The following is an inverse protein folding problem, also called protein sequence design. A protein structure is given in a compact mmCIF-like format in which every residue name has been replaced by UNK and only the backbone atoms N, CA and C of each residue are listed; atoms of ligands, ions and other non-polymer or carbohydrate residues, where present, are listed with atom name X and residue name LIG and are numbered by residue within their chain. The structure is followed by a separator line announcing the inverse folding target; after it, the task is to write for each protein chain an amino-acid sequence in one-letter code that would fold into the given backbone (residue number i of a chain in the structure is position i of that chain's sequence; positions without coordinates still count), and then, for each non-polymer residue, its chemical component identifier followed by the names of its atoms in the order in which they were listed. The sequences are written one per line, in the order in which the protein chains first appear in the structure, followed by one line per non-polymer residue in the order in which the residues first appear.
data_IF_637477614657
#
_entry.id   IF_637477614657
#
_cell.length_a   1.000
_cell.length_b   1.000
_cell.length_c   1.000
_cell.angle_alpha   90.00
_cell.angle_beta   90.00
_cell.angle_gamma   90.00
#
_symmetry.space_group_name_H-M   'P 1'
#
loop_
_entity.id
_entity.type
_entity.pdbx_description
1 polymer ?
#
# COMPACT_ATOMS: atom_id res chain seq x y z
N UNK A 1 -13.02 43.30 9.98
CA UNK A 1 -11.83 42.47 10.23
C UNK A 1 -10.90 43.46 9.81
N UNK A 2 -10.25 43.99 10.97
CA UNK A 2 -8.98 45.12 10.58
C UNK A 2 -7.75 44.25 10.00
N UNK A 3 -7.44 45.36 8.97
CA UNK A 3 -6.70 45.23 7.94
C UNK A 3 -5.07 44.25 8.06
N UNK A 4 -5.21 45.64 9.55
CA UNK A 4 -3.92 44.72 10.37
C UNK A 4 -2.78 43.59 10.86
N UNK A 5 -4.23 42.27 10.54
CA UNK A 5 -3.81 40.87 10.76
C UNK A 5 -2.87 40.43 9.65
N UNK A 6 -2.51 40.94 8.20
CA UNK A 6 -1.59 40.73 7.45
C UNK A 6 -0.57 41.38 7.50
N UNK A 7 0.31 42.16 8.36
CA UNK A 7 1.57 42.51 8.00
C UNK A 7 2.24 41.64 9.07
N UNK A 8 2.74 40.52 9.46
CA UNK A 8 3.17 40.05 10.71
C UNK A 8 4.36 41.15 11.17
N UNK A 9 4.02 41.82 11.93
CA UNK A 9 5.23 42.13 13.42
C UNK A 9 6.13 41.27 13.35
N UNK A 10 7.41 41.34 13.71
CA UNK A 10 8.53 40.65 14.31
C UNK A 10 7.99 39.30 15.24
N UNK A 11 7.14 39.58 16.11
CA UNK A 11 6.92 38.99 17.38
C UNK A 11 5.89 37.86 16.84
N UNK A 12 5.87 37.35 16.04
CA UNK A 12 4.34 36.48 15.71
C UNK A 12 5.32 35.02 14.67
N UNK A 13 6.79 35.60 14.21
CA UNK A 13 7.39 34.89 13.18
C UNK A 13 8.59 33.98 13.69
N UNK A 14 8.84 32.73 13.44
CA UNK A 14 10.30 32.29 13.97
C UNK A 14 11.15 32.91 13.23
N UNK A 15 12.34 33.27 13.92
CA UNK A 15 13.59 33.82 12.73
C UNK A 15 14.01 33.46 12.03
N UNK A 16 14.68 34.00 10.74
CA UNK A 16 14.89 33.39 9.16
C UNK A 16 16.56 32.53 9.20
N UNK A 17 17.23 32.19 10.55
CA UNK A 17 18.49 31.69 10.95
C UNK A 17 18.15 30.88 12.06
N UNK A 18 18.34 29.32 11.77
CA UNK A 18 18.05 28.27 12.59
C UNK A 18 19.10 27.54 13.15
N UNK A 19 19.30 27.32 15.14
CA UNK A 19 19.68 26.49 15.43
C UNK A 19 19.96 25.23 14.73
N UNK A 20 21.28 24.33 14.32
CA UNK A 20 21.44 23.26 13.85
C UNK A 20 20.50 22.44 14.90
N UNK A 21 19.81 21.33 14.14
CA UNK A 21 18.63 20.31 15.03
C UNK A 21 19.31 19.38 15.46
N UNK A 22 19.30 18.33 15.95
CA UNK A 22 19.25 17.15 16.79
C UNK A 22 18.30 15.90 16.41
N UNK A 23 18.43 15.31 14.95
CA UNK A 23 16.87 14.71 14.33
C UNK A 23 17.55 13.28 15.31
N UNK A 24 16.28 12.64 15.70
CA UNK A 24 15.85 11.11 15.90
C UNK A 24 16.29 10.43 14.82
N UNK A 25 17.08 9.57 15.47
CA UNK A 25 17.81 8.16 14.38
C UNK A 25 16.42 7.09 13.96
N UNK A 26 16.53 6.89 12.77
CA UNK A 26 15.54 5.84 11.94
C UNK A 26 15.67 4.64 12.80
N UNK A 27 14.80 3.27 12.57
CA UNK A 27 14.15 2.59 13.38
C UNK A 27 15.63 1.27 13.35
N UNK A 28 16.10 1.80 11.77
CA UNK A 28 17.40 0.38 11.81
C UNK A 28 18.35 1.08 12.34
N UNK A 29 18.50 2.28 13.37
CA UNK A 29 19.99 2.47 14.07
C UNK A 29 19.76 1.40 15.59
N UNK A 30 19.95 0.06 15.04
CA UNK A 30 20.53 -0.79 15.99
C UNK A 30 21.71 -1.39 16.27
N UNK A 31 21.91 -1.58 17.60
CA UNK A 31 23.48 -2.20 17.43
C UNK A 31 23.53 -4.06 17.62
N UNK A 32 22.52 -4.31 17.45
CA UNK A 32 22.79 -6.04 17.27
C UNK A 32 20.75 -6.22 17.05
N UNK A 33 20.69 -7.36 16.14
CA UNK A 33 19.47 -8.00 15.54
C UNK A 33 19.17 -7.10 14.51
N UNK A 34 19.97 -6.61 13.41
CA UNK A 34 19.90 -5.55 12.38
C UNK A 34 20.25 -5.92 11.55
N UNK A 35 20.04 -7.06 10.59
CA UNK A 35 20.62 -7.56 9.48
C UNK A 35 19.79 -6.97 8.65
N UNK A 36 20.83 -7.06 7.58
CA UNK A 36 19.76 -6.08 6.02
C UNK A 36 18.83 -7.33 5.46
N UNK A 37 19.41 -8.24 5.51
CA UNK A 37 18.49 -9.47 4.90
C UNK A 37 17.45 -9.66 5.44
N UNK A 38 17.04 -9.29 6.64
CA UNK A 38 15.60 -9.68 7.13
C UNK A 38 15.06 -8.83 6.90
N UNK A 39 15.43 -7.66 6.18
CA UNK A 39 14.44 -6.09 6.35
C UNK A 39 14.23 -5.47 5.03
N UNK A 40 14.50 -6.23 3.64
CA UNK A 40 15.39 -6.14 2.65
C UNK A 40 14.26 -6.38 1.38
N UNK A 41 13.02 -5.40 2.18
CA UNK A 41 11.97 -5.29 0.87
C UNK A 41 12.17 -5.68 -0.33
N UNK A 42 13.60 -5.05 -0.85
CA UNK A 42 13.62 -4.95 -2.54
C UNK A 42 13.85 -6.62 -2.93
N UNK A 43 14.49 -7.34 -2.39
CA UNK A 43 14.42 -9.25 -2.77
C UNK A 43 13.01 -9.72 -2.01
N UNK A 44 12.36 -9.21 -1.50
CA UNK A 44 10.78 -9.97 -1.22
C UNK A 44 10.14 -9.23 -2.40
N UNK A 45 10.65 -8.75 -3.62
CA UNK A 45 9.03 -9.13 -4.95
C UNK A 45 9.58 -9.39 -5.66
N UNK A 46 8.42 -10.60 -5.79
CA UNK A 46 8.28 -11.78 -7.02
C UNK A 46 7.67 -10.90 -7.75
N UNK A 47 7.99 -12.05 -9.20
CA UNK A 47 7.17 -12.19 -10.25
C UNK A 47 5.64 -12.51 -10.15
N UNK A 48 4.77 -11.61 -10.89
CA UNK A 48 3.36 -11.66 -10.77
C UNK A 48 3.34 -12.80 -11.26
N UNK A 49 1.61 -13.07 -10.29
CA UNK A 49 0.94 -14.34 -10.70
C UNK A 49 0.46 -14.83 -11.70
N UNK A 50 0.66 -15.45 -12.84
CA UNK A 50 0.07 -15.96 -14.29
C UNK A 50 -1.19 -16.73 -13.56
N UNK A 51 -2.11 -16.79 -13.47
CA UNK A 51 -3.64 -16.89 -13.47
C UNK A 51 -4.20 -17.61 -14.46
N UNK A 52 -3.96 -17.06 -15.75
CA UNK A 52 -4.34 -17.61 -17.24
C UNK A 52 -3.40 -17.11 -18.33
N UNK A 53 -2.68 -17.83 -18.76
CA UNK A 53 -1.92 -17.96 -19.89
C UNK A 53 -2.27 -18.31 -21.15
N UNK A 54 -2.41 -17.84 -22.57
CA UNK A 54 -2.87 -18.19 -23.54
C UNK A 54 -2.01 -19.38 -24.30
N UNK A 55 -0.53 -19.64 -23.75
CA UNK A 55 0.15 -21.12 -24.04
C UNK A 55 0.08 -21.70 -22.84
N UNK A 56 -0.56 -22.83 -23.03
CA UNK A 56 -0.75 -24.17 -22.52
C UNK A 56 0.83 -25.11 -21.84
N UNK A 57 1.30 -24.57 -21.26
CA UNK A 57 2.21 -25.22 -20.83
C UNK A 57 2.43 -27.01 -20.44
N UNK A 58 3.17 -27.58 -21.31
CA UNK A 58 3.21 -29.00 -21.16
C UNK A 58 3.42 -29.37 -19.36
N UNK A 59 3.23 -30.22 -18.78
CA UNK A 59 3.62 -30.72 -17.77
C UNK A 59 4.98 -31.63 -17.89
N UNK A 60 6.03 -31.64 -17.55
CA UNK A 60 6.96 -32.45 -17.82
C UNK A 60 6.63 -33.70 -17.56
N UNK A 61 6.41 -34.95 -18.79
CA UNK A 61 5.57 -36.19 -18.93
C UNK A 61 5.65 -37.03 -17.72
N UNK A 62 4.03 -36.92 -16.96
CA UNK A 62 3.68 -38.01 -16.06
C UNK A 62 2.93 -38.54 -16.81
N UNK A 63 2.58 -40.39 -16.71
CA UNK A 63 2.05 -40.42 -18.12
C UNK A 63 1.04 -40.56 -18.05
N UNK A 64 -0.04 -40.51 -19.11
CA UNK A 64 -1.69 -40.36 -18.80
C UNK A 64 -2.40 -41.55 -18.22
N UNK A 65 -2.85 -41.26 -16.91
CA UNK A 65 -4.15 -41.99 -16.56
C UNK A 65 -5.22 -40.78 -16.96
N UNK A 66 -5.65 -41.84 -17.87
CA UNK A 66 -7.39 -40.71 -18.51
C UNK A 66 -8.23 -40.79 -17.92
N UNK A 67 -8.59 -39.54 -16.98
CA UNK A 67 -9.94 -39.49 -16.34
C UNK A 67 -10.24 -37.88 -16.53
N UNK A 68 -10.76 -37.43 -17.87
CA UNK A 68 -11.19 -36.84 -18.67
C UNK A 68 -12.63 -36.60 -17.97
N UNK A 69 -12.71 -35.95 -16.44
CA UNK A 69 -13.81 -35.91 -15.51
C UNK A 69 -14.36 -34.54 -16.28
N UNK A 70 -15.57 -34.33 -17.32
CA UNK A 70 -15.91 -33.20 -17.61
C UNK A 70 -16.78 -32.60 -16.87
N UNK A 71 -16.34 -31.48 -16.20
CA UNK A 71 -16.35 -30.86 -15.37
C UNK A 71 -18.03 -29.87 -15.83
N UNK A 72 -19.10 -30.48 -15.19
CA UNK A 72 -20.63 -29.72 -16.09
C UNK A 72 -20.12 -28.27 -15.19
N UNK A 73 -20.48 -27.38 -16.34
CA UNK A 73 -20.62 -25.93 -15.84
C UNK A 73 -21.07 -26.04 -14.55
N UNK A 74 -20.57 -25.89 -12.92
CA UNK A 74 -21.07 -25.32 -12.00
C UNK A 74 -21.20 -23.98 -12.12
N UNK A 75 -22.86 -22.72 -11.40
CA UNK A 75 -22.84 -21.70 -11.92
C UNK A 75 -22.08 -20.99 -10.49
N UNK A 76 -21.17 -20.45 -11.17
CA UNK A 76 -20.35 -19.66 -10.30
C UNK A 76 -21.07 -18.35 -10.02
N UNK A 77 -21.19 -18.04 -8.57
CA UNK A 77 -21.28 -16.96 -8.59
C UNK A 77 -20.66 -15.69 -8.91
N UNK A 78 -21.20 -14.45 -9.58
CA UNK A 78 -20.36 -13.52 -9.69
C UNK A 78 -19.20 -12.88 -8.68
N UNK A 79 -17.99 -12.96 -8.80
CA UNK A 79 -17.04 -12.42 -7.89
C UNK A 79 -17.05 -10.94 -8.15
N UNK A 80 -17.08 -10.32 -7.25
CA UNK A 80 -16.58 -8.86 -7.13
C UNK A 80 -14.70 -8.76 -6.56
N UNK A 81 -14.44 -7.68 -6.59
CA UNK A 81 -12.91 -7.76 -6.63
C UNK A 81 -12.53 -6.79 -5.25
N UNK A 82 -13.50 -6.56 -4.51
CA UNK A 82 -13.46 -5.84 -3.28
C UNK A 82 -14.72 -6.15 -2.57
N UNK A 83 -15.08 -5.85 -1.32
CA UNK A 83 -16.37 -5.03 -0.24
C UNK A 83 -16.65 -4.27 -1.13
N UNK A 84 -17.83 -3.90 -1.13
CA UNK A 84 -18.43 -2.25 -1.41
C UNK A 84 -17.74 -1.39 -0.53
N UNK A 85 -17.34 0.02 -1.76
CA UNK A 85 -17.01 1.16 -0.52
C UNK A 85 -17.85 1.41 0.30
N UNK A 86 -17.88 1.58 1.79
CA UNK A 86 -18.39 2.17 2.66
C UNK A 86 -18.90 3.83 1.80
N UNK A 87 -20.17 3.95 2.25
CA UNK A 87 -21.27 5.44 2.20
C UNK A 87 -20.24 6.26 2.83
N UNK A 88 -19.50 7.43 2.71
CA UNK A 88 -18.94 8.48 3.77
C UNK A 88 -20.28 9.29 4.02
N UNK A 89 -19.73 9.69 5.50
CA UNK A 89 -20.47 10.21 6.04
C UNK A 89 -20.44 12.10 5.90
N UNK A 90 -21.40 13.11 6.01
CA UNK A 90 -20.82 14.29 5.89
C UNK A 90 -20.44 14.31 7.66
N UNK A 91 -19.61 15.61 7.31
CA UNK A 91 -18.45 16.33 8.54
C UNK A 91 -19.54 16.51 9.65
N UNK A 92 -19.09 16.62 10.55
CA UNK A 92 -20.40 16.97 11.86
C UNK A 92 -19.22 18.58 12.50
N UNK A 93 -18.57 18.32 11.72
CA UNK A 93 -17.61 20.20 12.36
C UNK A 93 -18.86 21.37 11.44
N UNK A 94 -18.08 21.03 10.17
CA UNK A 94 -18.87 21.96 9.10
C UNK A 94 -19.77 21.46 8.09
N UNK A 95 -20.84 21.19 8.53
CA UNK A 95 -21.36 20.14 7.38
C UNK A 95 -21.84 20.74 6.14
N UNK A 96 -21.80 22.51 6.01
CA UNK A 96 -22.34 23.25 4.70
C UNK A 96 -21.37 24.29 5.23
N UNK A 97 -20.82 25.05 3.64
CA UNK A 97 -20.17 26.31 3.56
C UNK A 97 -21.05 27.49 3.47
#
# INVERSE_FOLDING_TARGET
ISPFHCLTFLNVLFFRTQPPPRLPVGPSHKFANNYYCTRDGRRETFPPIVLVSAQKRLAPGQQHASSESSIAPMERKPVKPGPAPRKWELSKDEPYL
#
